data_IF_222955182040
#
_entry.id   IF_222955182040
#
_cell.length_a   1.000
_cell.length_b   1.000
_cell.length_c   1.000
_cell.angle_alpha   90.00
_cell.angle_beta   90.00
_cell.angle_gamma   90.00
#
_symmetry.space_group_name_H-M   'P 1'
#
loop_
_entity.id
_entity.type
_entity.pdbx_description
1 polymer ?
#
# COMPACT_ATOMS: atom_id res chain seq x y z
N UNK A 1 -8.88 -9.22 -10.23
CA UNK A 1 -8.50 -8.42 -9.35
C UNK A 1 -9.28 -7.04 -9.29
N UNK A 2 -9.20 -6.05 -10.42
CA UNK A 2 -10.06 -5.00 -10.72
C UNK A 2 -11.32 -4.61 -10.53
N UNK A 3 -11.97 -6.19 -10.92
CA UNK A 3 -13.24 -6.23 -10.75
C UNK A 3 -14.24 -5.79 -9.44
N UNK A 4 -13.21 -6.42 -8.56
CA UNK A 4 -13.39 -5.97 -7.14
C UNK A 4 -13.64 -4.54 -6.48
N UNK A 5 -12.45 -3.44 -7.14
CA UNK A 5 -12.73 -2.43 -6.50
C UNK A 5 -13.25 -1.65 -7.26
N UNK A 6 -14.19 -2.07 -8.41
CA UNK A 6 -15.22 -1.35 -9.04
C UNK A 6 -16.48 -1.67 -8.76
N UNK A 7 -16.26 -2.67 -7.59
CA UNK A 7 -17.50 -2.76 -6.82
C UNK A 7 -18.10 -2.20 -5.08
N UNK A 8 -16.82 -1.73 -5.07
CA UNK A 8 -16.74 -1.15 -3.96
C UNK A 8 -17.04 0.54 -4.07
N UNK A 9 -18.05 1.03 -2.79
CA UNK A 9 -18.21 2.37 -3.03
C UNK A 9 -17.03 3.62 -3.05
N UNK A 10 -17.17 4.35 -3.26
CA UNK A 10 -15.93 5.48 -2.95
C UNK A 10 -15.74 6.16 -1.85
N UNK A 11 -16.19 6.07 -0.53
CA UNK A 11 -15.67 5.93 0.54
C UNK A 11 -14.80 4.65 0.90
N UNK A 12 -14.92 3.43 0.56
CA UNK A 12 -14.41 2.10 0.93
C UNK A 12 -12.98 2.19 0.19
N UNK A 13 -12.72 3.30 -1.17
CA UNK A 13 -11.76 3.22 -1.88
C UNK A 13 -10.70 4.26 -1.17
N UNK A 14 -11.58 5.19 -0.70
CA UNK A 14 -10.68 6.03 -0.19
C UNK A 14 -10.07 5.48 0.81
N UNK A 15 -11.03 4.87 1.93
CA UNK A 15 -10.13 4.46 3.31
C UNK A 15 -9.29 3.53 2.85
N UNK A 16 -9.27 2.68 1.80
CA UNK A 16 -8.34 1.24 1.31
C UNK A 16 -7.38 2.27 1.11
N UNK A 17 -7.62 3.79 0.21
CA UNK A 17 -5.85 4.51 -0.26
C UNK A 17 -5.74 5.13 0.75
N UNK A 18 -6.30 5.15 2.20
CA UNK A 18 -5.32 6.04 3.14
C UNK A 18 -4.53 4.71 4.00
N UNK A 19 -5.32 3.92 4.15
CA UNK A 19 -4.17 2.49 4.78
C UNK A 19 -3.17 2.31 4.23
N UNK A 20 -3.27 1.92 2.55
CA UNK A 20 -2.10 1.81 1.84
C UNK A 20 -1.03 3.24 1.54
N UNK A 21 -1.76 4.35 2.01
CA UNK A 21 -0.79 4.76 2.43
C UNK A 21 0.16 5.11 3.88
N UNK A 22 -0.62 4.98 4.55
CA UNK A 22 0.10 4.74 6.24
C UNK A 22 0.87 3.63 5.64
N UNK A 23 0.72 2.44 5.14
CA UNK A 23 1.35 1.70 5.71
C UNK A 23 2.59 1.66 4.61
N UNK A 24 2.66 2.49 3.60
CA UNK A 24 4.00 2.90 2.86
C UNK A 24 4.66 3.96 3.56
N UNK A 25 4.09 4.68 4.46
CA UNK A 25 4.94 5.64 5.04
C UNK A 25 5.56 5.21 5.84
N UNK A 26 5.27 3.85 6.68
CA UNK A 26 5.91 3.03 7.62
C UNK A 26 6.97 1.95 7.18
N UNK A 27 6.90 1.51 5.76
CA UNK A 27 7.77 0.79 5.39
C UNK A 27 8.84 1.61 4.94
N UNK A 28 8.71 2.88 4.60
CA UNK A 28 9.98 3.94 4.14
C UNK A 28 10.77 3.94 5.21
N UNK A 29 10.16 4.28 6.06
CA UNK A 29 11.19 4.53 7.71
C UNK A 29 11.73 3.13 7.98
N UNK A 30 11.13 1.95 7.98
CA UNK A 30 12.18 0.48 8.38
C UNK A 30 13.27 0.56 6.88
N UNK A 31 13.28 1.11 5.67
CA UNK A 31 13.97 1.43 4.83
C UNK A 31 15.08 2.27 5.03
N UNK A 32 15.24 3.02 5.73
CA UNK A 32 15.89 4.39 5.79
C UNK A 32 17.01 3.55 7.48
N UNK A 33 15.90 2.95 8.09
CA UNK A 33 16.37 1.94 8.89
C UNK A 33 17.11 0.75 8.59
N UNK A 34 17.60 0.66 8.13
CA UNK A 34 17.88 -0.67 7.32
C UNK A 34 17.15 -2.11 7.59
N UNK A 35 15.97 -2.13 7.80
CA UNK A 35 15.06 -2.97 8.01
C UNK A 35 15.23 -4.68 7.26
N UNK A 36 14.50 -5.51 7.72
CA UNK A 36 14.14 -7.48 7.06
C UNK A 36 14.01 -6.95 5.45
N UNK A 37 14.86 -7.75 4.32
CA UNK A 37 14.94 -7.92 2.99
C UNK A 37 12.97 -7.87 2.71
N UNK A 38 12.47 -8.94 3.56
CA UNK A 38 11.06 -9.23 3.27
C UNK A 38 9.71 -7.96 3.49
N UNK A 39 10.37 -6.60 4.48
CA UNK A 39 9.52 -5.59 4.37
C UNK A 39 10.09 -4.72 3.55
N UNK A 40 11.21 -4.81 2.76
CA UNK A 40 11.72 -3.97 1.52
C UNK A 40 11.24 -4.17 0.49
N UNK A 41 10.89 -5.53 -0.12
CA UNK A 41 9.77 -6.09 -1.14
C UNK A 41 8.35 -5.61 -1.28
N UNK A 42 7.88 -5.35 0.21
CA UNK A 42 6.59 -5.14 -0.09
C UNK A 42 6.68 -3.61 -0.06
N UNK A 43 7.67 -2.90 -0.32
CA UNK A 43 7.23 -1.32 -0.73
C UNK A 43 7.24 -1.09 -1.99
N UNK A 44 7.07 -2.08 -2.93
CA UNK A 44 7.15 -1.93 -4.58
C UNK A 44 5.50 -2.44 -4.66
N UNK A 45 5.07 -3.41 -3.95
CA UNK A 45 4.12 -4.19 -4.01
C UNK A 45 2.66 -3.26 -3.38
N UNK A 46 3.09 -2.31 -2.69
CA UNK A 46 2.18 -1.56 -2.19
C UNK A 46 2.29 -0.25 -2.99
N UNK A 47 2.87 0.55 -3.34
CA UNK A 47 3.67 1.23 -4.51
C UNK A 47 2.33 0.96 -5.66
N UNK A 48 2.48 -0.82 -6.13
CA UNK A 48 1.72 -0.89 -7.51
C UNK A 48 -0.03 -1.26 -6.87
N UNK A 49 0.27 -1.34 -5.83
CA UNK A 49 -1.20 -1.68 -5.25
C UNK A 49 -1.48 -0.14 -5.20
N UNK A 50 -1.34 0.71 -4.69
CA UNK A 50 -2.18 2.11 -4.80
C UNK A 50 -2.60 2.71 -6.22
N UNK A 51 -1.45 2.41 -7.24
CA UNK A 51 -1.63 2.88 -8.59
C UNK A 51 -2.76 2.07 -9.27
N UNK A 52 -3.48 0.84 -8.60
CA UNK A 52 -4.49 0.00 -9.41
C UNK A 52 -5.63 0.94 -9.16
#
# INVERSE_FOLDING_TARGET
MVHELRQKTKDDILAHLKDLKAELALLRVVKVTGGAPNKLSKIKVVRLSIAQ
#
